data_IF_260827217388
#
_entry.id   IF_260827217388
#
_cell.length_a   1.000
_cell.length_b   1.000
_cell.length_c   1.000
_cell.angle_alpha   90.00
_cell.angle_beta   90.00
_cell.angle_gamma   90.00
#
_symmetry.space_group_name_H-M   'P 1'
#
loop_
_entity.id
_entity.type
_entity.pdbx_description
1 polymer ?
#
# COMPACT_ATOMS: atom_id res chain seq x y z
N UNK A 1 1.31 11.38 -15.80
CA UNK A 1 0.94 10.43 -16.39
C UNK A 1 0.54 10.15 -16.68
N UNK A 2 0.34 10.30 -17.13
CA UNK A 2 0.11 9.93 -17.08
C UNK A 2 -0.14 9.59 -17.83
N UNK A 3 -0.48 9.52 -18.32
CA UNK A 3 -0.69 9.05 -19.21
C UNK A 3 -1.36 9.05 -19.58
N UNK A 4 -1.47 9.52 -20.09
CA UNK A 4 -2.48 9.12 -20.70
C UNK A 4 -2.80 9.02 -21.02
N UNK A 5 -2.47 9.03 -22.02
CA UNK A 5 -3.71 9.22 -22.10
C UNK A 5 -4.38 9.03 -23.23
N UNK A 6 -3.89 8.85 -22.98
CA UNK A 6 -4.55 8.49 -23.93
C UNK A 6 -5.09 7.90 -24.22
N UNK A 7 -4.88 8.64 -25.00
CA UNK A 7 -5.81 8.13 -25.69
C UNK A 7 -6.34 7.75 -25.91
N UNK A 8 -6.24 8.11 -26.17
CA UNK A 8 -7.39 7.52 -26.46
C UNK A 8 -7.79 6.70 -26.62
N UNK A 9 -7.60 6.77 -26.97
CA UNK A 9 -8.73 5.91 -27.25
C UNK A 9 -9.35 5.41 -26.94
N UNK A 10 -9.62 5.51 -27.34
CA UNK A 10 -10.02 4.91 -26.91
C UNK A 10 -10.64 3.85 -26.98
N UNK A 11 -11.27 3.90 -27.12
CA UNK A 11 -11.73 3.07 -26.83
C UNK A 11 -12.20 2.71 -26.05
N UNK A 12 -12.18 2.20 -26.09
CA UNK A 12 -12.77 1.91 -25.37
C UNK A 12 -12.94 1.34 -24.32
N UNK A 13 -13.25 0.97 -24.42
CA UNK A 13 -13.53 0.34 -23.59
C UNK A 13 -13.79 0.13 -22.98
N UNK A 14 -14.11 -0.19 -22.67
CA UNK A 14 -14.30 -0.63 -21.92
C UNK A 14 -13.88 -0.84 -20.79
N UNK A 15 -14.32 -1.17 -20.79
CA UNK A 15 -14.20 -1.50 -19.36
C UNK A 15 -14.31 -1.30 -18.42
N UNK A 16 -14.53 -1.91 -19.10
CA UNK A 16 -13.89 -0.94 -17.52
C UNK A 16 -14.07 -0.44 -16.89
N UNK A 17 -14.85 -1.45 -15.98
CA UNK A 17 -15.29 -1.14 -14.86
C UNK A 17 -14.76 -0.96 -13.67
N UNK A 18 -13.59 -1.00 -13.89
CA UNK A 18 -12.38 -1.18 -12.57
C UNK A 18 -11.80 -0.30 -12.58
N UNK A 19 -11.66 0.69 -11.74
CA UNK A 19 -10.92 1.92 -11.72
C UNK A 19 -9.94 1.50 -11.18
N UNK A 20 -8.77 1.76 -11.15
CA UNK A 20 -7.66 1.45 -10.24
C UNK A 20 -7.34 2.82 -9.30
N UNK A 21 -6.86 2.81 -8.13
CA UNK A 21 -6.63 4.17 -7.49
C UNK A 21 -5.44 3.76 -6.49
N UNK A 22 -4.85 5.20 -6.31
CA UNK A 22 -3.95 4.85 -5.28
C UNK A 22 -4.13 5.53 -3.84
N UNK A 23 -3.78 5.18 -2.71
CA UNK A 23 -4.07 5.85 -1.45
C UNK A 23 -2.77 5.96 -0.87
N UNK A 24 -2.07 6.88 -0.69
CA UNK A 24 -0.37 7.05 -0.22
C UNK A 24 -0.82 8.12 1.10
N UNK A 25 0.28 7.75 1.91
CA UNK A 25 0.45 8.61 2.99
C UNK A 25 1.71 8.49 3.37
N UNK A 26 2.44 9.28 4.32
CA UNK A 26 3.66 9.28 5.00
C UNK A 26 3.83 9.38 6.37
N UNK A 27 3.70 9.01 7.27
CA UNK A 27 3.69 8.88 8.53
C UNK A 27 5.55 8.72 9.29
N UNK A 28 5.13 9.54 10.51
CA UNK A 28 6.44 9.31 11.58
C UNK A 28 6.39 8.06 12.74
N UNK A 29 5.29 7.57 12.44
CA UNK A 29 4.68 5.99 13.49
C UNK A 29 5.93 4.93 13.36
N UNK A 30 6.30 4.54 14.19
CA UNK A 30 7.09 3.09 14.17
C UNK A 30 5.99 2.25 14.20
N UNK A 31 7.12 0.96 13.05
CA UNK A 31 6.16 -0.69 13.64
C UNK A 31 6.90 -1.34 13.77
N UNK A 32 6.34 -2.11 14.38
CA UNK A 32 7.51 -3.24 14.85
C UNK A 32 7.29 -4.29 13.64
N UNK A 33 7.84 -5.37 13.66
CA UNK A 33 7.82 -6.17 12.29
C UNK A 33 6.86 -7.39 12.46
N UNK A 34 6.19 -7.63 13.65
CA UNK A 34 5.05 -8.62 14.11
C UNK A 34 4.03 -7.70 13.52
N UNK A 35 3.76 -6.30 13.99
CA UNK A 35 2.69 -5.52 13.79
C UNK A 35 2.25 -5.15 11.92
N UNK A 36 3.24 -5.22 11.41
CA UNK A 36 3.45 -5.17 9.88
C UNK A 36 3.23 -6.12 8.66
N UNK A 37 3.81 -7.49 9.94
CA UNK A 37 2.58 -8.88 9.05
C UNK A 37 1.34 -8.69 9.41
N UNK A 38 1.36 -8.23 10.05
CA UNK A 38 -0.37 -8.23 10.86
C UNK A 38 -1.28 -7.51 9.80
N UNK A 39 -0.32 -6.16 9.31
CA UNK A 39 -1.13 -5.33 8.62
C UNK A 39 -1.30 -5.86 7.02
N UNK A 40 -0.06 -6.40 6.78
CA UNK A 40 -0.21 -7.25 5.10
C UNK A 40 -1.07 -8.02 5.28
N UNK A 41 -1.28 -8.93 6.11
CA UNK A 41 -2.00 -10.19 5.96
C UNK A 41 -3.23 -9.69 6.36
N UNK A 42 -3.65 -8.47 6.77
CA UNK A 42 -5.23 -8.06 6.56
C UNK A 42 -5.65 -7.27 5.21
N UNK A 43 -4.43 -7.18 4.91
CA UNK A 43 -4.40 -6.13 3.25
C UNK A 43 -5.35 -7.45 2.32
N UNK A 44 -4.74 -8.71 2.68
CA UNK A 44 -5.38 -9.54 1.77
C UNK A 44 -6.43 -10.24 2.08
N UNK A 45 -7.34 -9.99 2.89
CA UNK A 45 -9.00 -9.94 3.75
C UNK A 45 -9.46 -10.34 2.38
N UNK A 46 -9.67 -8.33 1.94
CA UNK A 46 -10.63 -8.36 0.75
C UNK A 46 -11.44 -7.35 1.66
N UNK A 47 -11.27 -7.07 3.23
CA UNK A 47 -11.82 -5.92 3.47
C UNK A 47 -11.48 -4.37 3.53
N UNK A 48 -10.50 -4.29 2.89
CA UNK A 48 -10.25 -2.66 2.57
C UNK A 48 -9.96 -2.59 1.29
N UNK A 49 -10.99 -3.49 0.19
CA UNK A 49 -10.31 -3.35 -1.09
C UNK A 49 -10.18 -4.50 -2.16
N UNK A 50 -9.93 -4.36 -2.97
CA UNK A 50 -9.65 -5.38 -4.12
C UNK A 50 -7.66 -4.81 -4.01
N UNK A 51 -6.67 -5.14 -3.40
CA UNK A 51 -5.57 -4.99 -3.48
C UNK A 51 -4.17 -5.20 -4.02
N UNK A 52 -4.00 -4.71 -5.00
CA UNK A 52 -3.04 -5.11 -6.51
C UNK A 52 -1.77 -4.76 -5.50
N UNK A 53 -1.26 -3.98 -5.00
CA UNK A 53 0.09 -3.93 -4.23
C UNK A 53 -0.04 -3.11 -3.52
N UNK A 54 0.96 -3.83 -2.40
CA UNK A 54 1.38 -2.29 -1.63
C UNK A 54 2.34 -2.50 -1.19
N UNK A 55 3.29 -0.98 -1.06
CA UNK A 55 4.96 -0.95 -0.67
C UNK A 55 4.86 0.53 0.25
N UNK A 56 6.00 0.16 1.08
CA UNK A 56 6.36 1.25 1.99
C UNK A 56 7.69 0.75 2.38
N UNK A 57 8.15 2.61 2.99
CA UNK A 57 9.39 2.01 4.15
C UNK A 57 8.72 2.35 5.37
N UNK A 58 8.43 2.49 6.50
CA UNK A 58 8.38 2.86 7.54
C UNK A 58 9.50 2.67 8.81
N UNK A 59 9.68 3.47 9.95
CA UNK A 59 10.84 3.01 11.25
C UNK A 59 10.06 2.14 11.82
N UNK A 60 11.25 1.22 12.26
CA UNK A 60 11.53 0.03 13.13
C UNK A 60 10.58 1.07 14.25
N UNK A 61 10.34 0.19 15.04
CA UNK A 61 10.01 0.16 16.74
C UNK A 61 10.73 0.04 17.58
N UNK A 62 11.20 -0.86 17.22
CA UNK A 62 12.93 -1.74 17.88
C UNK A 62 14.37 -0.39 18.04
N UNK A 63 14.10 0.66 16.85
CA UNK A 63 15.10 1.66 16.80
C UNK A 63 16.50 0.84 15.82
N UNK A 64 15.73 0.14 15.22
CA UNK A 64 16.68 -0.60 14.17
C UNK A 64 16.37 -0.10 12.81
N UNK A 65 16.86 -0.87 12.06
CA UNK A 65 16.90 -0.29 10.10
C UNK A 65 15.47 -0.53 9.97
N UNK A 66 15.34 0.54 9.30
CA UNK A 66 13.63 0.85 9.14
C UNK A 66 13.34 -0.70 8.08
N UNK A 67 11.69 -0.61 8.01
CA UNK A 67 11.58 -1.67 7.98
C UNK A 67 10.69 -1.42 6.19
N UNK A 68 11.21 -2.20 4.67
CA UNK A 68 10.68 -1.95 3.87
C UNK A 68 9.84 -3.35 3.36
N UNK A 69 8.49 -3.13 3.13
CA UNK A 69 7.51 -4.10 2.96
C UNK A 69 7.25 -3.85 0.92
N UNK A 70 6.97 -4.93 0.90
CA UNK A 70 6.11 -5.21 -0.32
C UNK A 70 4.83 -6.25 -0.29
N UNK A 71 4.20 -5.96 -1.24
CA UNK A 71 2.73 -7.06 -0.91
C UNK A 71 1.91 -6.90 -2.31
N UNK A 72 1.44 -8.47 -2.71
CA UNK A 72 0.67 -8.47 -4.02
C UNK A 72 -0.08 -10.03 -3.47
N UNK A 73 -1.28 -9.49 -3.87
CA UNK A 73 -2.26 -10.77 -3.55
C UNK A 73 -1.47 -11.98 -3.43
N UNK A 74 -2.17 -12.99 -2.13
CA UNK A 74 -1.40 -13.94 -1.32
C UNK A 74 0.54 -13.32 -0.97
N UNK A 75 1.05 -12.89 -1.18
CA UNK A 75 2.19 -13.00 -1.05
C UNK A 75 3.03 -11.63 -0.46
N UNK A 76 3.31 -11.71 0.44
CA UNK A 76 3.91 -10.31 1.03
C UNK A 76 5.46 -10.44 1.46
N UNK A 77 6.10 -9.48 1.53
CA UNK A 77 7.48 -9.51 2.42
C UNK A 77 7.97 -8.03 3.19
N UNK A 78 8.26 -8.60 4.01
CA UNK A 78 9.15 -7.44 4.62
C UNK A 78 10.44 -7.61 5.01
N UNK A 79 11.33 -6.59 4.69
CA UNK A 79 12.96 -6.60 5.13
C UNK A 79 13.23 -5.46 5.62
N UNK A 80 14.58 -5.57 5.66
CA UNK A 80 15.15 -4.18 6.85
C UNK A 80 15.88 -3.72 5.45
N UNK A 81 16.17 -2.01 6.15
CA UNK A 81 16.69 -1.84 4.91
C UNK A 81 17.38 -0.20 5.44
N UNK A 82 17.37 0.91 4.66
CA UNK A 82 18.40 2.21 5.84
C UNK A 82 16.69 2.90 5.42
N UNK A 83 17.07 3.83 6.61
CA UNK A 83 15.82 4.75 6.94
C UNK A 83 15.92 5.40 5.58
N UNK A 84 14.62 6.14 5.64
CA UNK A 84 14.35 7.21 4.75
C UNK A 84 13.49 8.45 5.42
N UNK A 85 13.71 9.41 4.61
CA UNK A 85 13.61 10.79 5.39
C UNK A 85 12.28 10.62 5.85
N UNK A 86 11.29 10.09 5.55
CA UNK A 86 9.78 9.56 6.82
C UNK A 86 9.17 8.77 5.99
N UNK A 87 8.39 8.01 6.94
CA UNK A 87 7.32 6.57 6.88
C UNK A 87 6.77 7.19 5.24
N UNK A 88 6.42 5.95 4.31
CA UNK A 88 5.80 6.08 3.34
C UNK A 88 5.04 4.79 3.55
N UNK A 89 3.53 4.99 3.02
CA UNK A 89 2.52 3.73 2.36
C UNK A 89 2.11 4.48 1.35
N UNK A 90 1.89 3.33 0.42
CA UNK A 90 1.19 3.15 -0.47
C UNK A 90 0.24 2.14 -0.86
N UNK A 91 -0.74 1.77 -1.49
CA UNK A 91 -1.50 1.45 -1.61
C UNK A 91 -2.16 1.57 -2.93
N UNK A 92 -2.12 0.51 -3.84
CA UNK A 92 -3.07 0.31 -5.25
C UNK A 92 -4.27 -0.64 -4.89
N UNK A 93 -5.15 0.28 -5.96
CA UNK A 93 -6.12 -1.14 -5.99
C UNK A 93 -7.74 -0.42 -6.46
N UNK A 94 -8.17 -1.12 -6.25
CA UNK A 94 -9.55 -0.52 -6.89
C UNK A 94 -10.58 -0.85 -5.83
N UNK A 95 -11.42 0.21 -5.23
CA UNK A 95 -12.82 0.33 -4.61
C UNK A 95 -11.75 0.24 -3.09
N UNK A 96 -11.06 0.80 -2.89
CA UNK A 96 -9.96 1.30 -1.60
C UNK A 96 -10.66 1.85 -0.30
N UNK A 97 -11.06 0.76 1.07
CA UNK A 97 -11.50 1.53 2.06
C UNK A 97 -10.52 2.73 2.49
N UNK A 98 -10.44 3.81 2.33
CA UNK A 98 -9.48 4.58 2.93
C UNK A 98 -9.60 4.95 4.04
N UNK A 99 -10.60 5.12 4.75
CA UNK A 99 -10.81 5.33 6.57
C UNK A 99 -10.46 3.89 7.06
N UNK A 100 -9.83 3.01 6.78
CA UNK A 100 -10.15 1.71 7.19
C UNK A 100 -8.80 1.31 6.81
N UNK A 101 -8.10 1.31 5.94
CA UNK A 101 -6.67 2.06 5.73
C UNK A 101 -5.94 2.71 6.77
N UNK A 102 -6.61 3.74 6.77
CA UNK A 102 -5.69 4.73 7.55
C UNK A 102 -5.65 3.91 9.28
N UNK A 103 -7.01 3.37 9.39
CA UNK A 103 -7.28 2.71 11.16
C UNK A 103 -6.34 1.63 10.94
N UNK A 104 -6.14 0.61 10.33
CA UNK A 104 -5.63 -0.38 10.09
C UNK A 104 -4.06 -0.26 10.31
N UNK A 105 -3.25 1.68 9.59
CA UNK A 105 -2.16 1.31 9.51
C UNK A 105 -1.98 2.16 11.04
N UNK A 106 -3.20 2.52 11.70
CA UNK A 106 -3.13 3.38 13.12
C UNK A 106 -2.53 4.81 12.51
N UNK A 107 -3.34 5.11 11.57
CA UNK A 107 -2.89 6.89 11.50
C UNK A 107 -3.98 7.98 11.31
#
# INVERSE_FOLDING_TARGET
>A
MLFRSHCGCHHHHHHADEVFTSWGTETVKAYSEAELEHILTALDSGEYGAILRAKGIVAAADGGQWLHYDFVPEEHQVRRGPADYTGRICVIGSQLKEDKLSQLFGL
#
